data_IF_316278400708
#
_entry.id   IF_316278400708
#
_cell.length_a   1.000
_cell.length_b   1.000
_cell.length_c   1.000
_cell.angle_alpha   90.00
_cell.angle_beta   90.00
_cell.angle_gamma   90.00
#
_symmetry.space_group_name_H-M   'P 1'
#
loop_
_entity.id
_entity.type
_entity.pdbx_description
1 polymer ?
2 non-polymer ?
3 water ?
#
# COMPACT_ATOMS: atom_id res chain seq x y z
N UNK A 1 -11.34 -4.53 -11.76
CA UNK A 1 -10.40 -5.58 -12.05
C UNK A 1 -9.22 -4.73 -12.29
N UNK A 2 -9.06 -3.82 -11.36
CA UNK A 2 -7.85 -3.23 -11.13
C UNK A 2 -7.38 -2.36 -12.29
N UNK A 3 -8.12 -2.18 -13.42
CA UNK A 3 -7.82 -1.06 -14.33
C UNK A 3 -8.30 0.35 -13.84
N UNK A 4 -7.61 1.42 -14.25
CA UNK A 4 -7.96 2.81 -13.94
C UNK A 4 -7.30 3.31 -12.65
N UNK A 5 -7.80 4.40 -12.12
CA UNK A 5 -7.23 4.95 -10.89
C UNK A 5 -8.07 4.69 -9.67
N UNK A 6 -7.39 4.42 -8.54
CA UNK A 6 -8.00 4.00 -7.27
C UNK A 6 -7.44 4.75 -6.07
N UNK A 7 -8.30 4.96 -5.08
CA UNK A 7 -7.94 5.31 -3.71
C UNK A 7 -7.83 4.05 -2.95
N UNK A 8 -6.83 3.93 -2.11
CA UNK A 8 -6.67 2.73 -1.27
C UNK A 8 -7.08 3.08 0.18
N UNK A 9 -8.19 2.53 0.62
CA UNK A 9 -8.87 3.02 1.84
C UNK A 9 -8.70 1.97 2.97
N UNK A 10 -8.20 2.38 4.11
CA UNK A 10 -8.10 1.50 5.30
C UNK A 10 -9.52 1.29 5.86
N UNK A 11 -9.97 0.03 5.89
CA UNK A 11 -11.32 -0.27 6.33
C UNK A 11 -11.68 0.30 7.68
N UNK A 12 -10.85 0.01 8.66
CA UNK A 12 -11.21 0.39 10.01
C UNK A 12 -11.35 1.85 10.28
N UNK A 13 -10.48 2.67 9.68
CA UNK A 13 -10.44 4.09 9.92
C UNK A 13 -11.10 4.99 8.87
N UNK A 14 -11.10 4.45 7.64
CA UNK A 14 -11.53 5.24 6.51
C UNK A 14 -10.42 6.10 5.90
N UNK A 15 -9.26 6.13 6.49
CA UNK A 15 -8.14 6.90 5.95
C UNK A 15 -7.63 6.24 4.67
N UNK A 16 -6.83 6.98 3.89
CA UNK A 16 -6.31 6.56 2.62
C UNK A 16 -4.84 6.46 2.62
N UNK A 17 -4.26 5.68 1.71
CA UNK A 17 -2.82 5.66 1.48
C UNK A 17 -2.35 6.87 0.73
N UNK A 18 -1.32 7.53 1.23
CA UNK A 18 -0.68 8.68 0.67
C UNK A 18 0.85 8.55 0.70
N UNK A 19 1.59 9.18 -0.18
CA UNK A 19 3.02 9.48 0.08
C UNK A 19 3.06 10.48 1.25
N UNK A 20 3.98 10.32 2.19
CA UNK A 20 4.18 11.33 3.19
C UNK A 20 4.52 12.65 2.61
N UNK A 21 3.70 13.65 2.94
CA UNK A 21 3.83 14.98 2.36
C UNK A 21 2.92 15.20 1.21
N UNK A 22 2.34 14.12 0.63
CA UNK A 22 1.34 14.31 -0.38
C UNK A 22 1.81 14.86 -1.69
N UNK A 23 3.07 14.74 -2.04
CA UNK A 23 3.54 15.43 -3.25
C UNK A 23 3.33 14.68 -4.57
N UNK A 24 3.25 15.45 -5.67
CA UNK A 24 3.28 14.81 -6.93
C UNK A 24 4.58 14.15 -7.29
N UNK A 25 5.71 14.59 -6.72
CA UNK A 25 7.02 14.14 -7.12
C UNK A 25 7.89 13.81 -5.91
N UNK A 26 7.42 12.89 -5.07
CA UNK A 26 8.26 12.47 -3.92
C UNK A 26 9.53 11.82 -4.41
N UNK A 27 10.66 12.00 -3.68
CA UNK A 27 11.89 11.29 -4.03
C UNK A 27 11.78 9.81 -3.65
N UNK A 28 12.68 9.04 -4.22
CA UNK A 28 12.85 7.64 -3.76
C UNK A 28 12.99 7.53 -2.23
N UNK A 29 12.34 6.48 -1.72
CA UNK A 29 12.30 6.12 -0.29
C UNK A 29 11.46 7.00 0.58
N UNK A 30 10.57 7.78 -0.06
CA UNK A 30 9.56 8.49 0.64
C UNK A 30 8.60 7.47 1.27
N UNK A 31 8.26 7.69 2.55
CA UNK A 31 7.37 6.78 3.27
C UNK A 31 5.95 6.84 2.73
N UNK A 32 5.22 5.77 2.82
CA UNK A 32 3.77 5.75 2.61
C UNK A 32 3.11 5.83 3.95
N UNK A 33 2.03 6.53 4.03
CA UNK A 33 1.33 6.84 5.26
C UNK A 33 -0.16 6.76 5.04
N UNK A 34 -0.93 6.75 6.11
CA UNK A 34 -2.38 6.98 6.04
C UNK A 34 -2.73 8.41 6.32
N UNK A 35 -3.74 8.97 5.62
CA UNK A 35 -4.21 10.31 5.85
C UNK A 35 -5.68 10.43 5.32
N UNK A 36 -6.48 11.18 6.02
CA UNK A 36 -7.87 11.42 5.66
C UNK A 36 -8.13 12.11 4.33
N UNK A 37 -7.20 12.93 3.90
CA UNK A 37 -7.46 13.81 2.75
C UNK A 37 -7.55 12.99 1.42
N UNK A 38 -8.32 13.57 0.47
CA UNK A 38 -8.48 13.10 -0.88
C UNK A 38 -8.05 14.20 -1.83
N UNK A 39 -7.28 13.76 -2.81
CA UNK A 39 -6.73 14.57 -3.86
C UNK A 39 -5.99 13.69 -4.89
N UNK A 40 -5.51 14.30 -5.99
CA UNK A 40 -5.02 13.52 -7.05
C UNK A 40 -3.69 12.84 -6.74
N UNK A 41 -3.03 13.30 -5.67
CA UNK A 41 -1.72 12.76 -5.22
C UNK A 41 -1.85 11.59 -4.29
N UNK A 42 -3.07 11.09 -4.09
CA UNK A 42 -3.31 9.86 -3.34
C UNK A 42 -3.97 8.80 -4.22
N UNK A 43 -3.90 8.97 -5.56
CA UNK A 43 -4.40 7.95 -6.47
C UNK A 43 -3.29 6.99 -6.86
N UNK A 44 -3.67 5.75 -7.06
CA UNK A 44 -2.81 4.63 -7.45
C UNK A 44 -3.35 3.85 -8.61
N UNK A 45 -2.47 3.23 -9.35
CA UNK A 45 -2.83 2.30 -10.43
C UNK A 45 -2.27 0.97 -10.04
N UNK A 46 -2.88 -0.11 -10.50
CA UNK A 46 -2.39 -1.46 -10.19
C UNK A 46 -1.98 -2.09 -11.52
N UNK A 47 -0.77 -2.48 -11.64
CA UNK A 47 -0.26 -3.04 -12.87
C UNK A 47 -0.20 -4.53 -12.75
N UNK A 48 -1.11 -5.24 -13.46
CA UNK A 48 -1.22 -6.65 -13.42
C UNK A 48 -0.13 -7.35 -14.24
N UNK A 49 0.68 -8.17 -13.59
CA UNK A 49 1.77 -8.86 -14.26
C UNK A 49 1.34 -10.25 -14.66
N UNK A 50 0.11 -10.61 -14.32
CA UNK A 50 -0.35 -11.97 -14.49
C UNK A 50 -0.30 -12.79 -13.20
N UNK A 51 -1.18 -13.78 -13.18
CA UNK A 51 -1.34 -14.73 -12.07
C UNK A 51 -1.56 -14.08 -10.71
N UNK A 52 -2.28 -12.97 -10.72
CA UNK A 52 -2.71 -12.28 -9.51
C UNK A 52 -1.61 -11.46 -8.81
N UNK A 53 -0.44 -11.28 -9.43
CA UNK A 53 0.57 -10.36 -8.88
C UNK A 53 0.63 -9.01 -9.55
N UNK A 54 0.78 -7.99 -8.71
CA UNK A 54 0.64 -6.66 -9.13
C UNK A 54 1.81 -5.78 -8.63
N UNK A 55 2.14 -4.84 -9.44
CA UNK A 55 2.92 -3.65 -9.06
C UNK A 55 1.88 -2.58 -8.64
N UNK A 56 2.12 -1.87 -7.54
CA UNK A 56 1.27 -0.80 -7.05
C UNK A 56 1.98 0.53 -7.35
N UNK A 57 1.42 1.29 -8.27
CA UNK A 57 2.00 2.50 -8.83
C UNK A 57 1.27 3.75 -8.38
N UNK A 58 2.06 4.73 -7.83
CA UNK A 58 1.56 6.00 -7.48
C UNK A 58 1.29 6.76 -8.79
N UNK A 59 0.07 7.19 -9.00
CA UNK A 59 -0.26 7.91 -10.25
C UNK A 59 0.58 9.11 -10.50
N UNK A 60 0.72 9.97 -9.52
CA UNK A 60 1.30 11.29 -9.78
C UNK A 60 2.78 11.17 -10.10
N UNK A 61 3.49 10.26 -9.46
CA UNK A 61 4.95 10.18 -9.61
C UNK A 61 5.44 9.02 -10.48
N UNK A 62 4.58 8.01 -10.65
CA UNK A 62 4.94 6.80 -11.31
C UNK A 62 5.84 5.85 -10.52
N UNK A 63 6.16 6.20 -9.32
CA UNK A 63 6.94 5.29 -8.45
C UNK A 63 6.08 4.18 -7.88
N UNK A 64 6.70 3.14 -7.35
CA UNK A 64 6.03 1.94 -6.92
C UNK A 64 6.16 1.73 -5.42
N UNK A 65 5.22 1.03 -4.88
CA UNK A 65 5.30 0.59 -3.51
C UNK A 65 6.39 -0.48 -3.30
N UNK A 66 7.33 -0.26 -2.35
CA UNK A 66 8.36 -1.19 -1.91
C UNK A 66 8.37 -1.34 -0.43
N UNK A 67 8.84 -2.51 0.05
CA UNK A 67 9.42 -2.48 1.36
C UNK A 67 10.71 -1.73 1.41
N UNK A 68 10.94 -0.87 2.41
CA UNK A 68 12.16 -0.15 2.56
C UNK A 68 13.32 -1.12 2.62
N UNK A 69 14.29 -0.95 1.72
CA UNK A 69 15.44 -1.89 1.65
C UNK A 69 15.29 -2.99 0.63
N UNK A 70 14.08 -3.24 0.17
CA UNK A 70 13.78 -4.22 -0.86
C UNK A 70 14.03 -5.70 -0.60
N UNK A 71 14.04 -6.09 0.66
CA UNK A 71 14.34 -7.49 1.00
C UNK A 71 13.20 -8.42 0.61
N UNK A 72 13.60 -9.66 0.28
CA UNK A 72 12.70 -10.77 0.18
C UNK A 72 11.99 -11.21 1.48
N UNK A 73 12.57 -10.88 2.59
CA UNK A 73 11.99 -11.14 3.86
C UNK A 73 12.22 -10.01 4.83
N UNK A 74 11.55 -8.90 4.60
CA UNK A 74 11.70 -7.78 5.54
C UNK A 74 11.18 -8.20 6.90
N UNK A 75 11.74 -7.64 8.00
CA UNK A 75 11.21 -7.85 9.32
C UNK A 75 9.84 -7.22 9.55
N UNK A 76 9.13 -7.71 10.54
CA UNK A 76 7.95 -6.99 10.97
C UNK A 76 8.18 -5.55 11.26
N UNK A 77 7.21 -4.72 10.83
CA UNK A 77 7.26 -3.27 10.96
C UNK A 77 8.24 -2.58 10.03
N UNK A 78 8.64 -3.24 8.94
CA UNK A 78 9.38 -2.58 7.89
C UNK A 78 8.48 -1.53 7.15
N UNK A 79 8.96 -0.33 7.07
CA UNK A 79 8.23 0.74 6.36
C UNK A 79 8.05 0.42 4.94
N UNK A 80 6.86 0.77 4.44
CA UNK A 80 6.62 0.81 2.99
C UNK A 80 6.94 2.23 2.45
N UNK A 81 7.59 2.24 1.29
CA UNK A 81 8.05 3.49 0.67
C UNK A 81 7.69 3.46 -0.84
N UNK A 82 7.77 4.61 -1.43
CA UNK A 82 7.84 4.66 -2.89
C UNK A 82 9.24 4.65 -3.48
N UNK A 83 9.44 3.93 -4.58
CA UNK A 83 10.75 3.83 -5.24
C UNK A 83 10.49 3.52 -6.68
N UNK A 84 11.37 4.06 -7.54
CA UNK A 84 11.27 3.80 -8.97
C UNK A 84 11.74 2.39 -9.42
N UNK A 85 12.49 1.64 -8.62
CA UNK A 85 13.02 0.40 -9.09
C UNK A 85 11.93 -0.64 -9.22
N UNK A 86 12.18 -1.62 -10.10
CA UNK A 86 11.27 -2.73 -10.28
C UNK A 86 12.08 -4.01 -10.09
N UNK A 87 11.48 -4.98 -9.44
CA UNK A 87 12.06 -6.31 -9.13
C UNK A 87 10.99 -7.15 -8.41
N UNK A 88 11.30 -8.44 -8.12
CA UNK A 88 10.34 -9.32 -7.54
C UNK A 88 9.87 -9.00 -6.15
N UNK A 89 10.63 -8.15 -5.45
CA UNK A 89 10.35 -7.83 -4.05
C UNK A 89 9.45 -6.60 -3.94
N UNK A 90 8.96 -6.09 -5.09
CA UNK A 90 7.97 -5.02 -4.99
C UNK A 90 6.62 -5.48 -5.56
N UNK A 91 6.41 -6.80 -5.69
CA UNK A 91 5.17 -7.35 -6.14
C UNK A 91 4.25 -7.64 -4.99
N UNK A 92 2.95 -7.51 -5.19
CA UNK A 92 1.91 -7.75 -4.23
C UNK A 92 0.78 -8.59 -4.77
N UNK A 93 0.08 -9.21 -3.85
CA UNK A 93 -1.14 -10.01 -4.11
C UNK A 93 -2.29 -9.41 -3.28
N UNK A 94 -3.48 -9.35 -3.86
CA UNK A 94 -4.70 -8.89 -3.19
C UNK A 94 -5.63 -10.02 -2.88
N UNK A 95 -5.86 -10.25 -1.61
CA UNK A 95 -6.66 -11.36 -1.17
C UNK A 95 -8.00 -10.86 -0.72
N UNK A 96 -9.10 -11.18 -1.45
CA UNK A 96 -10.45 -10.74 -1.08
C UNK A 96 -10.98 -11.64 0.03
N UNK A 97 -11.45 -11.05 1.10
CA UNK A 97 -12.03 -11.83 2.22
C UNK A 97 -13.37 -12.37 1.85
N UNK A 98 -13.98 -11.78 0.84
CA UNK A 98 -15.19 -12.37 0.20
C UNK A 98 -16.29 -11.36 -0.01
N UNK A 99 -16.08 -10.15 0.51
CA UNK A 99 -17.05 -9.04 0.39
C UNK A 99 -16.49 -7.75 -0.14
N UNK A 100 -15.33 -7.82 -0.78
CA UNK A 100 -14.69 -6.66 -1.43
C UNK A 100 -13.78 -5.83 -0.53
N UNK A 101 -13.37 -6.44 0.59
CA UNK A 101 -12.31 -5.95 1.47
C UNK A 101 -11.16 -6.94 1.35
N UNK A 102 -9.95 -6.40 1.30
CA UNK A 102 -8.76 -7.12 0.90
C UNK A 102 -7.60 -7.04 1.89
N UNK A 103 -6.89 -8.12 2.02
CA UNK A 103 -5.53 -8.04 2.57
C UNK A 103 -4.62 -7.77 1.43
N UNK A 104 -3.57 -6.98 1.66
CA UNK A 104 -2.60 -6.65 0.64
C UNK A 104 -1.29 -7.33 1.05
N UNK A 105 -0.94 -8.38 0.32
CA UNK A 105 0.12 -9.32 0.72
C UNK A 105 1.38 -9.11 -0.16
N UNK A 106 2.53 -8.95 0.46
CA UNK A 106 3.80 -8.88 -0.18
C UNK A 106 4.14 -10.28 -0.68
N UNK A 107 4.37 -10.40 -1.97
CA UNK A 107 4.59 -11.72 -2.62
C UNK A 107 5.80 -12.39 -1.99
N UNK A 108 6.93 -11.72 -1.95
CA UNK A 108 8.19 -12.38 -1.58
C UNK A 108 8.18 -12.93 -0.18
N UNK A 109 7.62 -12.19 0.78
CA UNK A 109 7.66 -12.52 2.23
C UNK A 109 6.36 -13.15 2.78
N UNK A 110 5.22 -12.85 2.15
CA UNK A 110 3.94 -13.21 2.61
C UNK A 110 3.42 -12.32 3.73
N UNK A 111 4.13 -11.27 4.06
CA UNK A 111 3.64 -10.32 5.06
C UNK A 111 2.61 -9.41 4.45
N UNK A 112 1.86 -8.69 5.29
CA UNK A 112 0.70 -7.87 4.87
C UNK A 112 0.92 -6.41 5.18
N UNK A 113 0.25 -5.52 4.45
CA UNK A 113 0.29 -4.11 4.71
C UNK A 113 -0.58 -3.82 5.94
N UNK A 114 0.00 -3.08 6.89
CA UNK A 114 -0.68 -2.62 8.12
C UNK A 114 -0.37 -1.15 8.38
N UNK A 115 -1.27 -0.39 9.04
CA UNK A 115 -0.80 0.82 9.73
C UNK A 115 0.19 0.42 10.83
N UNK A 116 1.25 1.18 10.99
CA UNK A 116 2.20 0.88 12.09
C UNK A 116 1.48 0.99 13.43
N UNK A 117 1.56 -0.03 14.26
CA UNK A 117 0.75 -0.03 15.47
C UNK A 117 -0.60 -0.70 15.38
N UNK A 118 -1.13 -0.93 14.17
CA UNK A 118 -2.33 -1.73 13.98
C UNK A 118 -3.65 -1.11 14.49
N UNK A 119 -3.70 0.20 14.67
CA UNK A 119 -4.86 0.83 15.24
C UNK A 119 -6.07 0.81 14.33
N UNK A 120 -7.26 0.77 14.91
CA UNK A 120 -8.50 1.05 14.18
C UNK A 120 -8.59 2.50 13.79
N UNK A 121 -7.88 3.37 14.46
CA UNK A 121 -7.80 4.81 14.12
C UNK A 121 -6.42 5.33 14.19
N UNK A 122 -5.58 4.97 13.20
CA UNK A 122 -4.26 5.55 13.14
C UNK A 122 -4.33 7.07 13.00
N UNK A 123 -3.50 7.89 13.64
CA UNK A 123 -3.41 9.31 13.36
C UNK A 123 -3.00 9.55 11.91
N UNK A 124 -3.41 10.70 11.42
CA UNK A 124 -2.89 11.11 10.13
C UNK A 124 -1.35 11.06 10.13
N UNK A 125 -0.79 10.66 9.01
CA UNK A 125 0.65 10.52 8.82
C UNK A 125 1.26 9.34 9.57
N UNK A 126 0.42 8.39 9.96
CA UNK A 126 0.99 7.12 10.49
C UNK A 126 1.59 6.31 9.34
N UNK A 127 2.77 5.80 9.52
CA UNK A 127 3.42 5.02 8.49
C UNK A 127 2.71 3.72 8.23
N UNK A 128 2.74 3.26 6.99
CA UNK A 128 2.30 1.94 6.61
C UNK A 128 3.56 1.04 6.59
N UNK A 129 3.35 -0.21 7.06
CA UNK A 129 4.41 -1.13 7.28
C UNK A 129 3.98 -2.52 6.76
N UNK A 130 4.94 -3.44 6.70
CA UNK A 130 4.66 -4.86 6.58
C UNK A 130 4.64 -5.58 7.92
N UNK A 131 3.65 -6.46 8.07
CA UNK A 131 3.60 -7.24 9.30
C UNK A 131 2.94 -8.56 9.00
N UNK A 132 3.34 -9.60 9.71
CA UNK A 132 2.74 -10.89 9.50
C UNK A 132 1.31 -11.14 10.06
N UNK A 133 0.86 -10.32 11.00
CA UNK A 133 -0.40 -10.55 11.66
C UNK A 133 -1.54 -10.37 10.74
N UNK A 134 -2.68 -11.02 11.03
CA UNK A 134 -3.93 -10.79 10.31
C UNK A 134 -5.02 -10.44 11.37
N UNK A 135 -5.80 -9.43 11.06
CA UNK A 135 -6.87 -8.91 11.90
C UNK A 135 -7.64 -7.87 11.09
N UNK A 136 -8.69 -7.32 11.68
CA UNK A 136 -9.55 -6.47 10.88
C UNK A 136 -8.96 -5.11 10.58
N UNK A 137 -7.89 -4.77 11.22
CA UNK A 137 -7.24 -3.43 11.03
C UNK A 137 -6.13 -3.50 9.99
N UNK A 138 -6.04 -4.56 9.23
CA UNK A 138 -5.19 -4.64 8.05
C UNK A 138 -5.95 -4.92 6.77
N UNK A 139 -7.25 -4.71 6.82
CA UNK A 139 -8.11 -4.75 5.62
C UNK A 139 -8.20 -3.40 4.96
N UNK A 140 -8.24 -3.47 3.64
CA UNK A 140 -8.37 -2.31 2.75
C UNK A 140 -9.42 -2.48 1.69
N UNK A 141 -9.89 -1.36 1.19
CA UNK A 141 -10.87 -1.28 0.12
C UNK A 141 -10.27 -0.48 -0.99
N UNK A 142 -10.53 -0.89 -2.21
CA UNK A 142 -10.08 -0.18 -3.42
C UNK A 142 -11.25 0.59 -4.01
N UNK A 143 -11.19 1.88 -3.88
CA UNK A 143 -12.28 2.78 -4.28
C UNK A 143 -11.96 3.41 -5.60
N UNK A 144 -12.68 3.00 -6.63
CA UNK A 144 -12.35 3.49 -7.95
C UNK A 144 -12.67 5.00 -8.02
N UNK A 145 -11.89 5.75 -8.79
CA UNK A 145 -12.03 7.17 -8.81
C UNK A 145 -13.43 7.57 -9.41
X LIG B 1 0.63 15.32 3.22
X LIG B 1 0.26 16.66 3.30
X LIG B 1 -0.03 17.13 4.61
X LIG B 1 -0.98 16.90 2.39
X LIG B 1 -1.49 18.24 2.53
X LIG B 1 -2.10 15.90 2.81
X LIG B 1 -3.26 15.98 1.95
X LIG B 1 -1.60 14.48 2.79
X LIG B 1 -1.22 14.10 1.41
X LIG B 1 -0.38 14.41 3.66
X LIG B 1 0.28 13.04 3.70
X LIG B 1 1.44 13.01 4.55
X LIG B 1 -1.83 19.00 1.47
X LIG B 1 -1.69 18.57 0.31
X LIG B 1 -2.31 20.41 1.86
X LIG C 1 15.62 -0.67 -1.41
X LIG C 1 16.89 -1.09 -1.98
X LIG C 1 17.63 0.09 -2.12
X LIG C 1 16.64 -1.82 -3.28
X LIG C 1 17.90 -2.33 -3.89
X LIG C 1 15.78 -0.95 -4.21
X LIG C 1 15.57 -1.69 -5.39
X LIG C 1 14.47 -0.68 -3.53
X LIG C 1 13.72 -1.88 -3.29
X LIG C 1 14.76 0.09 -2.28
X LIG C 1 13.51 0.33 -1.45
X LIG C 1 13.86 1.06 -0.26
X LIG C 1 18.36 -3.57 -3.53
X LIG C 1 19.34 -3.98 -4.08
X LIG C 1 17.77 -4.48 -2.46
X LIG D 1 0.99 -3.27 15.16
X LIG D 1 0.73 -3.93 16.40
X LIG D 1 2.01 -4.44 16.87
X LIG D 1 -0.34 -5.02 16.20
X LIG D 1 -0.49 -5.83 17.50
X LIG D 1 -0.01 -5.96 15.09
X LIG D 1 -1.04 -6.89 14.87
X LIG D 1 0.31 -5.15 13.83
X LIG D 1 -0.95 -4.59 13.34
X LIG D 1 1.36 -4.14 14.11
X LIG D 1 1.67 -3.31 12.85
X LIG D 1 2.66 -2.40 13.22
X LIG D 1 -1.10 -5.34 18.55
X LIG D 1 -1.62 -4.27 18.62
X LIG D 1 -1.02 -6.19 19.79
#
# INVERSE_FOLDING_TARGET
HMDGYYKIKHKASGKFVHPKGGSSNPPNDTNLVLHSDKHERMLFQFVDLGDGYYKIKHKASGKFVHPKGGSSNPPNDTNLVLHSDKHERMLFQFVDLGDGYYKIKHKASGKFVHPKGGSSNPPNDTNLVLHSDKHERMLFQFVDL
A2G O5 C1 O1 C2 N2 C3 O3 C4 O4 C5 C6 O6 C7 O7 C8
A2G O5 C1 O1 C2 N2 C3 O3 C4 O4 C5 C6 O6 C7 O7 C8
A2G O5 C1 O1 C2 N2 C3 O3 C4 O4 C5 C6 O6 C7 O7 C8
#
